data_IF_106235506061
#
_entry.id   IF_106235506061
#
_cell.length_a   1.000
_cell.length_b   1.000
_cell.length_c   1.000
_cell.angle_alpha   90.00
_cell.angle_beta   90.00
_cell.angle_gamma   90.00
#
_symmetry.space_group_name_H-M   'P 1'
#
loop_
_entity.id
_entity.type
_entity.pdbx_description
1 polymer ?
#
# COMPACT_ATOMS: atom_id res chain seq x y z
N UNK A 1 -9.02 -52.73 -6.06
CA UNK A 1 -8.21 -51.96 -6.16
C UNK A 1 -9.11 -50.92 -7.54
N UNK A 2 -9.69 -49.60 -7.09
CA UNK A 2 -10.63 -48.70 -7.24
C UNK A 2 -10.48 -48.31 -8.68
N UNK A 3 -11.57 -49.05 -8.97
CA UNK A 3 -11.90 -48.59 -10.68
C UNK A 3 -12.64 -47.23 -11.19
N UNK A 4 -12.25 -46.09 -10.03
CA UNK A 4 -13.34 -45.20 -9.65
C UNK A 4 -12.68 -44.18 -9.83
N UNK A 5 -11.13 -44.28 -9.95
CA UNK A 5 -10.50 -43.27 -10.32
C UNK A 5 -9.48 -43.03 -11.81
N UNK A 6 -9.85 -44.04 -12.91
CA UNK A 6 -9.75 -43.90 -14.96
C UNK A 6 -10.99 -43.10 -14.89
N UNK A 7 -10.50 -41.96 -15.94
CA UNK A 7 -11.26 -41.70 -17.15
C UNK A 7 -11.70 -42.41 -17.72
N UNK A 8 -13.16 -42.04 -18.49
CA UNK A 8 -13.31 -42.80 -19.47
C UNK A 8 -12.49 -42.36 -20.70
N UNK A 9 -12.08 -43.11 -22.26
CA UNK A 9 -11.65 -42.06 -22.70
C UNK A 9 -11.98 -40.79 -23.51
N UNK A 10 -13.67 -40.99 -23.58
CA UNK A 10 -14.15 -39.65 -24.20
C UNK A 10 -14.02 -38.78 -22.82
N UNK A 11 -13.99 -38.89 -21.74
CA UNK A 11 -14.57 -37.67 -20.39
C UNK A 11 -12.25 -37.71 -20.83
N UNK A 12 -11.46 -38.10 -20.76
CA UNK A 12 -10.21 -37.75 -20.93
C UNK A 12 -10.20 -36.68 -21.55
N UNK A 13 -10.91 -36.68 -23.34
CA UNK A 13 -10.64 -35.96 -24.30
C UNK A 13 -11.56 -34.26 -23.87
N UNK A 14 -12.41 -34.78 -23.57
CA UNK A 14 -13.43 -33.59 -23.08
C UNK A 14 -12.40 -32.69 -21.80
N UNK A 15 -12.15 -33.02 -20.68
CA UNK A 15 -11.32 -32.88 -19.89
C UNK A 15 -9.70 -32.42 -20.13
N UNK A 16 -9.20 -32.75 -21.42
CA UNK A 16 -8.14 -32.12 -21.99
C UNK A 16 -8.74 -30.89 -22.49
N UNK A 17 -9.67 -30.94 -23.30
CA UNK A 17 -10.89 -29.84 -24.31
C UNK A 17 -10.92 -28.31 -23.47
N UNK A 18 -11.23 -28.85 -22.44
CA UNK A 18 -11.83 -27.77 -20.67
C UNK A 18 -10.48 -26.99 -20.79
N UNK A 19 -9.18 -28.19 -20.53
CA UNK A 19 -8.34 -27.62 -19.98
C UNK A 19 -7.46 -26.70 -21.26
N UNK A 20 -7.51 -26.86 -22.60
CA UNK A 20 -6.88 -25.98 -23.37
C UNK A 20 -7.96 -25.20 -24.02
N UNK A 21 -9.58 -25.06 -23.46
CA UNK A 21 -10.14 -23.80 -23.70
C UNK A 21 -9.89 -23.06 -22.55
N UNK A 22 -9.57 -22.92 -21.48
CA UNK A 22 -9.28 -22.58 -20.03
C UNK A 22 -7.91 -21.71 -20.30
N UNK A 23 -7.26 -22.53 -20.64
CA UNK A 23 -5.92 -21.68 -21.29
C UNK A 23 -5.59 -20.31 -21.87
N UNK A 24 -6.77 -20.75 -23.58
CA UNK A 24 -6.32 -20.12 -24.19
C UNK A 24 -7.44 -18.46 -24.31
N UNK A 25 -8.23 -18.84 -22.68
CA UNK A 25 -9.29 -17.96 -22.33
C UNK A 25 -8.13 -17.05 -21.01
N UNK A 26 -7.25 -17.77 -20.28
CA UNK A 26 -6.27 -16.71 -19.58
C UNK A 26 -5.60 -16.33 -20.00
N UNK A 27 -4.80 -16.93 -21.51
CA UNK A 27 -3.55 -16.29 -21.70
C UNK A 27 -3.24 -14.79 -22.41
N UNK A 28 -4.65 -13.76 -22.60
CA UNK A 28 -5.15 -12.59 -22.41
C UNK A 28 -5.50 -11.86 -21.71
N UNK A 29 -5.53 -12.54 -20.52
CA UNK A 29 -6.57 -11.84 -19.47
C UNK A 29 -5.59 -11.58 -18.09
N UNK A 30 -5.28 -10.66 -17.79
CA UNK A 30 -4.64 -10.33 -16.31
C UNK A 30 -5.87 -10.57 -15.41
N UNK A 31 -7.39 -10.96 -14.95
CA UNK A 31 -7.77 -11.65 -14.22
C UNK A 31 -7.84 -12.79 -14.22
N UNK A 32 -8.01 -13.65 -12.99
CA UNK A 32 -8.21 -14.99 -13.43
C UNK A 32 -9.58 -15.61 -13.79
N UNK A 33 -9.46 -16.10 -14.82
CA UNK A 33 -10.71 -16.92 -15.38
C UNK A 33 -11.18 -17.86 -14.85
N UNK A 34 -12.76 -17.84 -14.96
CA UNK A 34 -13.88 -18.99 -14.18
C UNK A 34 -13.42 -20.21 -14.05
N UNK A 35 -13.16 -21.26 -13.53
CA UNK A 35 -12.99 -22.56 -13.79
C UNK A 35 -14.50 -23.06 -14.52
N UNK A 36 -14.61 -24.03 -15.39
CA UNK A 36 -15.41 -24.70 -15.74
C UNK A 36 -16.13 -25.75 -14.58
N UNK A 37 -15.00 -26.05 -13.59
CA UNK A 37 -16.15 -26.90 -12.88
C UNK A 37 -15.15 -26.48 -11.22
N UNK A 38 -15.54 -27.06 -10.20
CA UNK A 38 -15.16 -26.97 -9.10
C UNK A 38 -13.88 -27.74 -8.15
N UNK A 39 -13.50 -29.02 -9.26
CA UNK A 39 -12.68 -30.41 -8.85
C UNK A 39 -11.67 -30.30 -10.68
N UNK A 40 -11.13 -29.10 -10.98
CA UNK A 40 -10.97 -29.13 -11.97
C UNK A 40 -9.55 -29.47 -12.09
N UNK A 41 -8.59 -29.04 -11.03
CA UNK A 41 -7.58 -29.93 -11.09
C UNK A 41 -7.32 -30.92 -10.55
N UNK A 42 -8.46 -31.59 -9.65
CA UNK A 42 -8.24 -33.04 -9.55
C UNK A 42 -8.45 -34.05 -10.36
N UNK A 43 -9.47 -33.36 -11.66
CA UNK A 43 -9.71 -34.03 -13.06
C UNK A 43 -8.47 -33.57 -13.76
N UNK A 44 -7.90 -32.97 -13.97
CA UNK A 44 -6.52 -32.50 -14.91
C UNK A 44 -6.23 -33.38 -14.09
N UNK A 45 -5.53 -33.77 -12.84
CA UNK A 45 -4.86 -35.20 -12.05
C UNK A 45 -4.92 -36.26 -12.66
N UNK A 46 -6.68 -36.49 -12.33
CA UNK A 46 -6.64 -37.97 -13.21
C UNK A 46 -6.77 -38.19 -14.29
N UNK A 47 -6.58 -37.02 -15.03
CA UNK A 47 -6.25 -37.00 -16.81
C UNK A 47 -5.02 -37.69 -16.59
N UNK A 48 -3.86 -37.02 -16.15
CA UNK A 48 -2.51 -37.54 -16.48
C UNK A 48 -2.49 -38.75 -16.49
N UNK A 49 -2.66 -38.62 -14.55
CA UNK A 49 -2.25 -40.44 -14.32
C UNK A 49 -3.41 -41.58 -15.18
N UNK A 50 -4.09 -40.99 -16.08
CA UNK A 50 -5.35 -41.71 -16.95
C UNK A 50 -4.04 -42.09 -18.24
N UNK A 51 -3.78 -40.55 -18.66
CA UNK A 51 -2.40 -41.23 -19.93
C UNK A 51 -1.14 -41.99 -19.60
N UNK A 52 -1.15 -41.91 -18.55
CA UNK A 52 0.24 -42.20 -18.09
C UNK A 52 -0.32 -43.99 -17.59
N UNK A 53 -1.03 -44.66 -17.34
CA UNK A 53 -1.85 -45.92 -17.29
C UNK A 53 -1.60 -46.12 -18.79
N UNK A 54 -2.41 -45.55 -19.59
CA UNK A 54 -2.63 -45.87 -21.14
C UNK A 54 -1.13 -46.31 -21.29
N UNK A 55 -0.29 -45.14 -21.71
CA UNK A 55 1.23 -45.56 -22.23
C UNK A 55 1.86 -46.54 -21.69
N UNK A 56 1.39 -47.11 -20.31
CA UNK A 56 2.34 -47.94 -20.19
C UNK A 56 1.37 -49.04 -20.57
N UNK A 57 0.27 -49.05 -20.34
CA UNK A 57 -0.46 -50.48 -20.81
C UNK A 57 -0.15 -50.79 -22.81
N UNK A 58 -0.13 -49.79 -23.65
CA UNK A 58 0.29 -49.10 -24.76
C UNK A 58 2.13 -50.20 -24.84
N UNK A 59 3.18 -49.55 -23.88
CA UNK A 59 4.33 -49.90 -23.95
C UNK A 59 4.25 -52.05 -23.84
N UNK A 60 3.68 -52.01 -22.72
CA UNK A 60 3.68 -53.64 -22.25
C UNK A 60 2.94 -54.66 -23.29
N UNK A 61 2.22 -54.04 -24.35
CA UNK A 61 1.31 -54.77 -25.41
C UNK A 61 1.62 -54.78 -26.97
N UNK A 62 2.57 -53.24 -27.14
CA UNK A 62 2.93 -53.28 -28.08
C UNK A 62 4.13 -52.78 -28.56
N UNK A 63 5.03 -52.79 -27.38
CA UNK A 63 6.31 -52.32 -27.37
C UNK A 63 6.37 -50.87 -27.49
N UNK A 64 7.58 -50.13 -27.55
CA UNK A 64 7.99 -48.51 -28.27
C UNK A 64 7.90 -48.39 -29.43
N UNK A 65 6.36 -48.03 -30.02
CA UNK A 65 6.01 -47.80 -31.37
C UNK A 65 5.83 -46.61 -31.36
N UNK A 66 5.96 -45.86 -32.56
CA UNK A 66 5.37 -44.62 -32.85
C UNK A 66 4.17 -43.78 -32.28
N UNK A 67 3.11 -44.99 -31.88
CA UNK A 67 1.74 -44.50 -31.31
C UNK A 67 2.16 -44.41 -29.75
N UNK A 68 3.16 -44.70 -29.38
CA UNK A 68 3.53 -45.02 -27.67
C UNK A 68 4.58 -43.14 -27.58
N UNK A 69 5.19 -42.99 -28.68
CA UNK A 69 5.68 -42.07 -28.83
C UNK A 69 5.07 -40.25 -28.76
N UNK A 70 4.05 -40.97 -30.14
CA UNK A 70 2.71 -40.26 -30.03
C UNK A 70 2.03 -39.26 -28.75
N UNK A 71 1.50 -40.68 -28.40
CA UNK A 71 1.27 -40.53 -26.62
C UNK A 71 1.85 -39.90 -25.68
N UNK A 72 3.39 -40.15 -25.85
CA UNK A 72 3.96 -39.50 -24.54
C UNK A 72 4.11 -37.54 -25.20
N UNK A 73 4.54 -37.51 -26.58
CA UNK A 73 3.94 -36.07 -26.65
C UNK A 73 2.99 -35.47 -26.55
N UNK A 74 1.62 -36.24 -26.71
CA UNK A 74 0.77 -35.34 -26.35
C UNK A 74 0.34 -35.19 -24.80
N UNK A 75 1.01 -36.30 -23.86
CA UNK A 75 1.11 -36.29 -21.95
C UNK A 75 1.98 -35.23 -22.01
N UNK A 76 3.19 -34.85 -22.41
CA UNK A 76 4.34 -33.64 -22.08
C UNK A 76 3.55 -32.54 -22.25
N UNK A 77 2.47 -32.22 -23.89
CA UNK A 77 2.12 -31.44 -24.12
C UNK A 77 0.90 -30.75 -22.97
N UNK A 78 0.26 -31.96 -22.46
CA UNK A 78 -0.90 -31.56 -21.38
C UNK A 78 -0.41 -30.90 -20.32
N UNK A 79 0.93 -31.25 -19.45
CA UNK A 79 1.74 -31.39 -18.46
C UNK A 79 2.48 -29.99 -18.68
N UNK A 80 2.69 -29.49 -19.79
CA UNK A 80 3.48 -28.19 -20.33
C UNK A 80 2.00 -27.36 -19.87
N UNK A 81 0.78 -27.60 -20.63
CA UNK A 81 -0.03 -26.81 -20.54
C UNK A 81 -0.87 -26.91 -19.12
N UNK A 82 -1.07 -27.46 -18.32
CA UNK A 82 -1.57 -27.76 -17.07
C UNK A 82 -0.35 -26.52 -16.15
N UNK A 83 0.68 -26.76 -16.31
CA UNK A 83 1.85 -25.82 -15.44
C UNK A 83 1.35 -24.17 -15.88
N UNK A 84 1.47 -24.19 -18.14
CA UNK A 84 1.38 -22.73 -17.72
C UNK A 84 -0.08 -22.20 -16.89
N UNK A 85 -0.99 -22.82 -17.61
CA UNK A 85 -2.27 -22.59 -16.92
C UNK A 85 -2.00 -22.06 -15.60
N UNK A 86 -1.50 -22.89 -14.68
CA UNK A 86 -1.28 -22.87 -13.01
C UNK A 86 -0.68 -21.63 -12.68
N UNK A 87 0.75 -21.04 -13.44
CA UNK A 87 1.34 -19.87 -13.51
C UNK A 87 0.73 -18.59 -13.68
N UNK A 88 0.21 -18.67 -14.93
CA UNK A 88 -0.64 -17.64 -15.37
C UNK A 88 -1.98 -17.31 -14.03
N UNK A 89 -2.50 -18.20 -13.78
CA UNK A 89 -3.40 -18.01 -13.00
C UNK A 89 -2.95 -17.77 -11.47
N UNK A 90 -1.72 -18.06 -11.48
CA UNK A 90 -1.05 -17.33 -10.00
C UNK A 90 -1.01 -15.85 -9.94
N UNK A 91 -0.36 -15.43 -10.98
CA UNK A 91 -0.21 -14.21 -11.42
C UNK A 91 -0.97 -13.11 -11.88
N UNK A 92 -2.32 -13.95 -11.96
CA UNK A 92 -3.61 -12.88 -12.24
C UNK A 92 -4.21 -12.94 -11.06
N UNK A 93 -4.10 -13.63 -10.06
CA UNK A 93 -4.76 -14.16 -8.54
C UNK A 93 -3.49 -13.18 -8.03
N UNK A 94 -2.22 -12.60 -8.37
CA UNK A 94 -1.29 -11.98 -7.35
C UNK A 94 -1.46 -10.75 -7.89
N UNK A 95 -2.04 -9.89 -9.00
CA UNK A 95 -1.96 -9.02 -9.78
C UNK A 95 -3.09 -8.37 -9.39
N UNK A 96 -4.38 -9.09 -9.15
CA UNK A 96 -5.86 -8.72 -8.73
C UNK A 96 -5.54 -8.38 -6.86
N UNK A 97 -4.98 -9.80 -6.13
CA UNK A 97 -4.85 -8.90 -4.78
C UNK A 97 -3.56 -7.70 -4.83
N UNK A 98 -2.88 -7.55 -5.14
CA UNK A 98 -1.80 -6.50 -5.73
C UNK A 98 -2.68 -5.21 -5.37
N UNK A 99 -3.49 -5.27 -6.43
CA UNK A 99 -4.23 -3.66 -7.43
C UNK A 99 -5.46 -4.31 -6.05
N UNK A 100 -5.72 -4.61 -5.15
CA UNK A 100 -7.49 -4.92 -4.61
C UNK A 100 -6.86 -4.40 -2.87
N UNK A 101 -5.59 -4.77 -2.75
CA UNK A 101 -5.15 -4.71 -1.20
C UNK A 101 -4.35 -2.80 -1.49
N UNK A 102 -3.72 -2.64 -2.55
CA UNK A 102 -2.75 -1.77 -2.58
C UNK A 102 -3.34 -0.07 -3.10
N UNK A 103 -4.57 -0.45 -2.97
CA UNK A 103 -5.41 0.68 -4.17
C UNK A 103 -6.08 1.92 -3.01
N UNK A 104 -5.92 2.90 -3.38
CA UNK A 104 -6.00 4.42 -2.55
C UNK A 104 -7.80 4.86 -2.67
N UNK A 105 -7.82 5.32 -1.84
CA UNK A 105 -8.91 6.08 -1.71
C UNK A 105 -8.53 7.57 -2.24
N UNK A 106 -8.93 7.93 -3.41
CA UNK A 106 -8.73 8.99 -4.27
C UNK A 106 -9.09 10.58 -3.05
N UNK A 107 -10.42 10.16 -2.86
CA UNK A 107 -10.87 11.19 -1.91
C UNK A 107 -11.50 10.88 -0.36
N UNK A 108 -11.29 11.58 0.56
CA UNK A 108 -11.69 11.71 2.11
C UNK A 108 -13.04 10.69 2.89
N UNK A 109 -13.58 11.15 1.16
CA UNK A 109 -15.12 10.53 1.40
C UNK A 109 -15.69 9.32 0.62
N UNK A 110 -14.26 9.04 -0.32
CA UNK A 110 -14.69 7.88 -1.04
C UNK A 110 -14.31 6.71 -1.02
N UNK A 111 -15.59 5.93 -0.79
CA UNK A 111 -14.99 4.65 -0.32
C UNK A 111 -13.83 4.02 -1.65
N UNK A 112 -12.70 3.65 -1.64
CA UNK A 112 -11.79 3.45 -2.98
C UNK A 112 -12.86 1.93 -3.42
N UNK A 113 -13.32 2.47 -4.37
CA UNK A 113 -14.51 1.97 -5.25
C UNK A 113 -13.66 0.57 -5.28
N UNK A 114 -14.31 -0.44 -4.82
CA UNK A 114 -13.91 -2.19 -4.64
C UNK A 114 -13.90 -2.48 -5.96
N UNK A 115 -12.60 -3.33 -6.26
CA UNK A 115 -12.23 -4.10 -7.52
C UNK A 115 -13.62 -5.03 -7.77
N UNK A 116 -14.35 -5.43 -8.69
CA UNK A 116 -15.49 -6.61 -8.15
C UNK A 116 -15.01 -7.91 -7.80
N UNK A 117 -15.62 -8.37 -7.29
CA UNK A 117 -14.94 -9.31 -6.21
C UNK A 117 -15.21 -10.53 -6.91
N UNK A 118 -13.81 -11.02 -6.58
CA UNK A 118 -13.85 -12.43 -7.86
C UNK A 118 -15.01 -13.41 -7.35
N UNK A 119 -15.46 -14.14 -7.78
CA UNK A 119 -16.87 -14.86 -7.94
C UNK A 119 -16.28 -16.03 -7.63
N UNK A 120 -15.70 -16.19 -6.35
CA UNK A 120 -14.95 -17.37 -5.73
C UNK A 120 -15.80 -19.12 -5.84
N UNK A 121 -17.03 -19.24 -5.98
CA UNK A 121 -18.29 -20.10 -6.51
C UNK A 121 -17.72 -20.95 -7.51
N UNK A 122 -17.40 -20.19 -8.34
CA UNK A 122 -16.86 -21.40 -9.23
C UNK A 122 -15.58 -21.94 -9.85
N UNK A 123 -14.77 -20.93 -8.09
CA UNK A 123 -13.06 -21.00 -8.61
C UNK A 123 -12.79 -22.51 -7.55
N UNK A 124 -11.81 -23.41 -7.88
CA UNK A 124 -11.30 -24.36 -6.95
C UNK A 124 -10.98 -24.31 -5.70
N UNK A 125 -10.83 -25.44 -4.52
CA UNK A 125 -10.94 -24.62 -2.99
C UNK A 125 -9.42 -24.37 -2.44
N UNK A 126 -8.42 -25.64 -3.77
CA UNK A 126 -6.97 -25.19 -3.35
C UNK A 126 -6.69 -23.79 -3.64
N UNK A 127 -7.24 -23.00 -5.16
CA UNK A 127 -6.96 -21.89 -5.13
C UNK A 127 -7.22 -20.82 -4.78
N UNK A 128 -8.69 -20.85 -3.52
CA UNK A 128 -8.99 -19.84 -2.31
C UNK A 128 -8.04 -19.69 -1.28
N UNK A 129 -7.72 -21.48 -1.08
CA UNK A 129 -6.83 -21.64 0.19
C UNK A 129 -5.54 -20.50 0.00
N UNK A 130 -5.31 -20.41 -1.57
CA UNK A 130 -3.55 -19.82 -1.89
C UNK A 130 -3.96 -18.63 -1.88
N UNK A 131 -4.84 -18.03 -3.07
CA UNK A 131 -5.61 -16.64 -2.50
C UNK A 131 -5.30 -15.99 -1.24
N UNK A 132 -6.56 -16.59 -0.20
CA UNK A 132 -6.70 -15.72 1.27
C UNK A 132 -5.01 -16.16 1.69
N UNK A 133 -4.29 -16.91 1.62
CA UNK A 133 -2.64 -16.90 1.89
C UNK A 133 -1.84 -15.95 1.77
N UNK A 134 -2.12 -15.40 0.97
CA UNK A 134 -1.55 -14.07 -0.48
C UNK A 134 -1.97 -12.84 0.41
N UNK A 135 -3.06 -12.78 0.31
CA UNK A 135 -3.88 -12.11 1.47
C UNK A 135 -3.28 -11.54 2.47
N UNK A 136 -3.51 -12.39 3.31
CA UNK A 136 -2.35 -12.64 4.74
C UNK A 136 -1.27 -12.40 4.20
N UNK A 137 -0.11 -12.48 3.66
CA UNK A 137 1.07 -12.42 3.68
C UNK A 137 1.24 -10.18 2.96
N UNK A 138 -0.07 -10.48 2.11
CA UNK A 138 0.12 -8.30 2.02
C UNK A 138 -0.24 -7.86 2.91
N UNK A 139 -1.15 -8.09 3.87
CA UNK A 139 -1.53 -7.77 5.04
C UNK A 139 -0.23 -7.60 6.14
N UNK A 140 0.22 -8.80 6.20
CA UNK A 140 1.39 -8.35 6.73
C UNK A 140 2.46 -7.79 6.39
N UNK A 141 2.89 -7.64 5.15
CA UNK A 141 3.57 -6.88 4.47
C UNK A 141 3.09 -5.41 4.59
N UNK A 142 2.26 -4.62 4.54
CA UNK A 142 2.00 -3.71 4.60
C UNK A 142 1.59 -2.95 6.11
N UNK A 143 1.81 -3.70 7.11
CA UNK A 143 1.93 -3.52 8.57
C UNK A 143 3.44 -3.53 8.66
N UNK A 144 4.33 -4.17 8.14
CA UNK A 144 5.34 -3.95 8.07
C UNK A 144 6.45 -2.63 7.53
N UNK A 145 5.59 -2.61 6.81
CA UNK A 145 5.91 -1.51 5.78
C UNK A 145 5.42 -0.10 6.69
N UNK A 146 4.51 -0.38 7.71
CA UNK A 146 3.98 1.49 8.10
C UNK A 146 2.90 1.76 7.03
N UNK A 147 2.42 0.70 6.10
CA UNK A 147 1.25 1.39 4.46
C UNK A 147 0.52 2.21 4.78
N UNK A 148 -0.13 1.88 6.69
CA UNK A 148 -1.50 3.13 6.39
C UNK A 148 -0.84 4.15 6.81
N UNK A 149 0.09 4.80 7.80
CA UNK A 149 0.72 5.90 7.92
C UNK A 149 1.13 6.37 6.77
N UNK A 150 1.89 5.58 6.49
CA UNK A 150 2.35 6.08 4.79
C UNK A 150 1.30 6.77 3.82
N UNK A 151 0.10 6.31 3.72
CA UNK A 151 -0.75 6.62 3.39
C UNK A 151 -2.11 7.92 4.04
N UNK A 152 -2.23 7.46 4.86
CA UNK A 152 -2.84 8.69 5.90
C UNK A 152 -1.86 9.62 6.35
N UNK A 153 -0.93 9.50 6.30
CA UNK A 153 0.26 11.04 6.53
C UNK A 153 0.31 11.01 8.28
N UNK A 154 0.23 12.50 8.50
CA UNK A 154 -0.33 13.10 9.92
C UNK A 154 -1.37 13.14 9.73
N UNK A 155 -2.64 12.82 8.88
CA UNK A 155 -4.00 12.77 9.01
C UNK A 155 -4.13 11.59 9.42
N UNK A 156 -3.54 10.41 9.80
CA UNK A 156 -3.79 9.57 10.81
C UNK A 156 -3.17 9.09 12.38
N UNK A 157 -2.19 10.34 12.18
CA UNK A 157 -1.58 11.23 13.75
C UNK A 157 -2.33 12.23 14.50
N UNK A 158 -2.75 12.68 13.30
CA UNK A 158 -4.38 13.72 13.82
C UNK A 158 -5.33 13.14 14.70
N UNK A 159 -5.21 12.08 15.85
CA UNK A 159 -6.17 11.88 16.44
C UNK A 159 -7.71 12.87 16.24
N UNK A 160 -8.56 12.26 15.74
CA UNK A 160 -10.22 12.84 15.74
C UNK A 160 -10.51 13.76 16.99
N UNK A 161 -9.98 14.81 16.86
CA UNK A 161 -9.92 15.75 18.17
C UNK A 161 -11.84 15.61 17.71
N UNK A 162 -12.50 15.22 17.89
CA UNK A 162 -13.70 15.04 18.03
C UNK A 162 -14.13 17.09 18.63
N UNK A 163 -14.59 17.71 17.42
CA UNK A 163 -14.23 19.39 17.45
C UNK A 163 -14.99 19.86 18.62
N UNK A 164 -14.07 20.16 19.59
CA UNK A 164 -14.35 19.96 21.12
C UNK A 164 -15.07 21.30 21.27
N UNK A 165 -16.16 21.74 21.37
CA UNK A 165 -17.20 22.68 21.62
C UNK A 165 -17.34 23.32 22.99
N UNK A 166 -16.82 25.01 23.06
CA UNK A 166 -17.39 25.64 24.15
C UNK A 166 -18.52 25.30 24.97
N UNK A 167 -18.68 24.70 26.05
CA UNK A 167 -19.78 24.74 27.15
C UNK A 167 -20.76 25.46 26.72
N UNK A 168 -21.74 25.36 26.58
CA UNK A 168 -22.89 26.16 26.20
C UNK A 168 -22.90 26.22 24.65
N UNK A 169 -22.46 25.62 23.97
CA UNK A 169 -22.76 25.46 22.03
C UNK A 169 -23.81 24.35 22.33
N UNK A 170 -25.23 25.01 21.76
CA UNK A 170 -26.22 24.17 21.84
C UNK A 170 -26.60 23.88 19.85
N UNK A 171 -27.55 22.46 19.65
CA UNK A 171 -27.26 22.37 18.03
C UNK A 171 -28.95 23.03 17.50
N UNK A 172 -28.64 23.34 16.41
CA UNK A 172 -29.50 24.50 15.85
C UNK A 172 -31.46 23.57 15.63
N UNK A 173 -31.22 22.40 16.42
CA UNK A 173 -32.27 21.34 16.28
C UNK A 173 -32.99 21.38 17.69
N UNK A 174 -32.34 22.09 18.49
CA UNK A 174 -32.37 22.34 20.27
C UNK A 174 -33.45 23.96 20.19
N UNK A 175 -33.04 24.51 18.96
CA UNK A 175 -34.18 25.90 19.01
C UNK A 175 -35.54 25.74 18.80
N UNK A 176 -36.04 24.48 17.54
CA UNK A 176 -36.88 23.77 17.04
C UNK A 176 -37.63 23.30 17.86
N UNK A 177 -38.84 23.06 17.98
CA UNK A 177 -40.11 22.15 18.51
C UNK A 177 -39.85 20.81 17.57
N UNK A 178 -39.31 21.31 16.27
CA UNK A 178 -39.41 19.93 15.24
C UNK A 178 -37.82 20.08 14.98
N UNK A 179 -37.62 18.78 14.70
CA UNK A 179 -36.35 18.22 14.24
C UNK A 179 -36.22 18.74 12.84
N UNK A 180 -34.89 19.72 12.97
CA UNK A 180 -35.15 20.01 11.01
C UNK A 180 -34.45 19.09 10.00
N UNK A 181 -33.79 18.17 10.37
CA UNK A 181 -33.47 17.22 9.11
C UNK A 181 -33.81 15.72 9.77
N UNK A 182 -33.88 14.82 9.39
CA UNK A 182 -34.31 13.10 9.25
C UNK A 182 -33.61 12.36 10.23
N UNK A 183 -32.64 13.03 10.03
CA UNK A 183 -31.29 12.26 11.40
C UNK A 183 -30.78 12.79 12.06
N UNK A 184 -30.86 11.78 13.58
CA UNK A 184 -30.69 12.29 14.48
C UNK A 184 -28.90 12.98 14.73
N UNK A 185 -29.31 14.18 15.61
CA UNK A 185 -27.77 15.36 14.93
C UNK A 185 -26.73 14.50 16.12
N UNK A 186 -25.73 14.60 15.56
CA UNK A 186 -24.37 14.34 16.09
C UNK A 186 -24.23 15.14 17.56
N UNK A 187 -23.41 13.84 18.67
CA UNK A 187 -23.16 14.16 20.08
C UNK A 187 -22.19 15.12 20.18
N UNK A 188 -22.24 16.39 20.74
CA UNK A 188 -21.53 17.19 20.40
C UNK A 188 -20.54 16.59 22.20
N UNK A 189 -19.37 16.75 22.06
CA UNK A 189 -18.52 17.02 22.55
C UNK A 189 -17.66 17.88 23.34
N UNK A 190 -18.00 18.40 24.68
CA UNK A 190 -17.57 19.60 25.53
C UNK A 190 -16.16 19.51 25.95
N UNK A 191 -14.93 20.51 25.80
CA UNK A 191 -14.07 20.38 26.33
C UNK A 191 -14.10 20.21 28.30
N UNK A 192 -13.70 19.48 28.95
CA UNK A 192 -13.81 19.06 30.05
C UNK A 192 -13.17 20.51 31.16
N UNK A 193 -13.65 20.91 32.12
CA UNK A 193 -13.61 22.25 32.75
C UNK A 193 -12.54 21.79 33.88
N UNK A 194 -11.88 20.85 33.64
CA UNK A 194 -10.99 20.12 34.44
C UNK A 194 -9.46 20.43 34.20
N UNK A 195 -9.20 21.50 34.30
CA UNK A 195 -7.45 21.86 33.79
C UNK A 195 -6.57 20.34 34.16
N UNK A 196 -5.70 19.75 33.29
CA UNK A 196 -5.04 18.68 33.89
C UNK A 196 -4.47 19.40 35.19
N UNK A 197 -3.92 18.43 36.52
CA UNK A 197 -3.15 19.05 37.60
C UNK A 197 -1.85 19.84 37.16
N UNK A 198 -1.28 20.77 36.44
CA UNK A 198 0.07 21.22 36.13
C UNK A 198 0.92 20.64 37.00
N UNK A 199 1.94 19.60 36.93
CA UNK A 199 2.72 19.42 37.28
C UNK A 199 3.32 20.79 38.43
N UNK A 200 3.96 19.85 39.44
CA UNK A 200 4.27 20.98 40.81
C UNK A 200 5.26 22.11 39.60
N UNK A 201 4.90 23.26 39.76
CA UNK A 201 6.52 23.94 39.04
C UNK A 201 7.71 23.70 40.09
N UNK A 202 8.85 22.88 39.22
CA UNK A 202 10.18 22.92 39.58
C UNK A 202 10.51 24.24 40.51
N UNK A 203 10.49 24.11 41.67
CA UNK A 203 11.53 25.22 42.41
C UNK A 203 12.90 25.60 42.07
N UNK A 204 12.93 26.64 41.48
CA UNK A 204 14.10 27.08 40.60
C UNK A 204 15.07 26.83 41.85
N UNK A 205 16.01 27.10 41.31
CA UNK A 205 17.71 26.52 42.55
C UNK A 205 17.84 28.09 43.37
N UNK A 206 17.19 29.12 42.62
CA UNK A 206 17.31 30.77 43.50
C UNK A 206 15.98 30.43 44.84
N UNK A 207 15.11 29.69 44.73
CA UNK A 207 14.05 29.56 45.83
C UNK A 207 14.95 28.75 46.58
N UNK A 208 15.60 27.27 45.98
CA UNK A 208 16.13 26.20 46.90
C UNK A 208 17.46 27.06 47.97
N UNK A 209 17.91 27.73 46.90
CA UNK A 209 19.36 28.51 47.38
C UNK A 209 18.94 29.20 49.06
N UNK A 210 17.76 30.23 48.43
CA UNK A 210 17.17 31.35 49.33
C UNK A 210 16.61 30.69 50.89
N UNK A 211 15.99 29.54 50.49
CA UNK A 211 15.74 28.71 52.00
C UNK A 211 16.88 28.07 52.86
N UNK A 212 17.75 28.09 52.11
CA UNK A 212 19.09 27.12 52.93
C UNK A 212 19.83 28.86 53.24
N UNK A 213 19.97 29.52 52.48
CA UNK A 213 21.04 30.87 53.37
C UNK A 213 19.96 31.44 54.81
N UNK A 214 18.60 30.97 54.46
CA UNK A 214 17.62 31.39 55.64
C UNK A 214 18.13 30.95 57.07
N UNK A 215 18.43 29.50 56.94
CA UNK A 215 18.84 28.24 57.83
C UNK A 215 20.22 28.40 58.15
N UNK A 216 21.10 29.20 56.80
CA UNK A 216 22.16 29.33 57.51
C UNK A 216 22.45 30.82 58.86
N UNK A 217 21.76 31.97 58.26
CA UNK A 217 21.42 33.19 59.42
C UNK A 217 20.11 32.47 60.73
N UNK A 218 20.24 31.53 60.80
CA UNK A 218 19.29 31.17 61.84
C UNK A 218 19.96 30.22 62.71
N UNK A 219 21.31 29.81 62.15
CA UNK A 219 22.62 28.74 62.76
C UNK A 219 23.72 29.73 63.26
N UNK A 220 24.14 31.21 62.47
CA UNK A 220 24.84 31.61 63.31
C UNK A 220 24.99 32.68 64.48
N UNK A 221 24.02 33.04 65.50
CA UNK A 221 24.18 33.91 66.57
C UNK A 221 24.70 32.88 67.51
N UNK A 222 26.04 32.82 67.63
CA UNK A 222 27.14 32.80 68.30
C UNK A 222 28.39 34.08 68.23
N UNK A 223 28.17 35.16 69.53
CA UNK A 223 28.51 36.57 68.98
C UNK A 223 30.24 36.16 69.55
N UNK A 224 30.88 35.36 68.64
CA UNK A 224 32.30 35.62 69.23
C UNK A 224 33.48 34.96 68.13
N UNK A 225 33.47 35.89 67.30
CA UNK A 225 34.74 36.04 66.55
C UNK A 225 34.61 36.84 65.36
N UNK A 226 35.24 38.11 65.75
CA UNK A 226 35.80 39.08 64.51
C UNK A 226 37.15 39.13 64.50
N UNK A 227 36.91 38.80 62.95
CA UNK A 227 38.24 38.76 62.16
C UNK A 227 37.88 39.48 61.00
N UNK A 228 38.33 41.07 60.38
CA UNK A 228 37.84 41.17 59.73
C UNK A 228 39.02 41.21 58.47
N UNK A 229 38.51 41.26 56.93
CA UNK A 229 39.29 41.42 55.80
C UNK A 229 40.52 40.60 55.04
N UNK A 230 40.19 40.26 53.66
CA UNK A 230 40.99 41.19 53.00
C UNK A 230 40.40 40.53 51.65
N UNK A 231 39.55 41.83 50.84
CA UNK A 231 39.94 42.40 48.89
C UNK A 231 40.11 40.67 48.03
N UNK A 232 39.47 40.54 47.02
CA UNK A 232 38.98 41.48 45.81
C UNK A 232 38.88 40.55 44.70
N UNK A 233 37.70 40.80 43.79
CA UNK A 233 38.26 41.39 42.09
C UNK A 233 36.68 41.50 41.63
N UNK A 234 36.91 42.19 40.34
CA UNK A 234 36.35 43.15 40.03
C UNK A 234 35.05 42.56 38.89
N UNK A 235 33.72 43.16 39.53
CA UNK A 235 33.12 43.61 37.36
C UNK A 235 33.67 44.62 36.44
N UNK A 236 33.80 44.08 35.37
CA UNK A 236 33.96 45.50 34.53
C UNK A 236 32.22 45.03 33.32
N UNK A 237 31.91 46.26 33.04
CA UNK A 237 30.72 46.81 32.52
C UNK A 237 30.46 45.85 30.53
N UNK A 238 29.16 45.90 30.27
CA UNK A 238 29.17 45.43 29.31
C UNK A 238 29.37 46.39 27.85
N UNK A 239 29.75 46.07 26.49
CA UNK A 239 28.97 46.30 25.43
C UNK A 239 29.87 45.39 24.47
N UNK A 240 27.99 44.90 24.21
CA UNK A 240 28.25 44.79 22.33
C UNK A 240 27.07 43.88 21.56
N UNK A 241 26.10 44.48 21.15
CA UNK A 241 25.24 43.76 19.84
C UNK A 241 25.82 43.06 18.91
N UNK A 242 25.55 41.74 18.88
CA UNK A 242 25.85 40.91 17.64
C UNK A 242 24.24 40.38 17.46
N UNK A 243 23.90 40.54 16.22
CA UNK A 243 22.49 40.33 15.42
C UNK A 243 21.91 39.23 15.48
N UNK A 244 21.18 39.06 16.08
CA UNK A 244 20.38 38.09 15.40
C UNK A 244 20.51 37.36 14.37
N UNK A 245 20.65 36.40 14.49
CA UNK A 245 20.41 35.09 13.50
C UNK A 245 18.85 34.62 13.55
N UNK A 246 18.09 35.28 12.60
CA UNK A 246 17.19 34.85 11.92
C UNK A 246 16.72 33.91 11.11
N UNK A 247 15.87 33.02 11.67
CA UNK A 247 15.15 31.71 10.30
C UNK A 247 15.27 32.11 9.61
N UNK A 248 15.83 31.70 8.48
CA UNK A 248 15.58 32.01 6.71
C UNK A 248 14.46 30.84 6.14
N UNK A 249 13.48 30.48 6.49
CA UNK A 249 12.67 29.48 6.16
C UNK A 249 10.97 30.20 5.56
N UNK A 250 10.92 31.42 5.44
CA UNK A 250 9.74 32.12 5.25
C UNK A 250 9.62 32.96 3.94
N UNK A 251 10.45 32.85 2.92
CA UNK A 251 10.22 33.87 1.96
C UNK A 251 10.08 33.18 0.55
N UNK A 252 9.37 31.32 0.33
CA UNK A 252 9.40 31.01 -0.77
C UNK A 252 8.05 30.44 -1.06
N UNK A 253 6.94 31.11 -0.68
CA UNK A 253 5.83 30.97 -0.49
C UNK A 253 4.95 32.11 -0.79
N UNK A 254 5.08 32.97 -1.89
CA UNK A 254 4.15 34.13 -2.80
C UNK A 254 3.52 33.42 -3.86
N UNK A 255 1.98 33.21 -4.01
CA UNK A 255 1.44 32.86 -5.13
C UNK A 255 1.49 33.46 -6.53
N UNK A 256 2.40 32.85 -7.31
CA UNK A 256 1.91 33.83 -8.73
C UNK A 256 0.88 34.24 -9.32
N UNK A 257 0.10 35.18 -9.46
CA UNK A 257 -1.22 35.34 -10.21
C UNK A 257 -0.84 34.81 -11.41
N UNK A 258 -1.24 33.35 -12.55
CA UNK A 258 -1.75 33.58 -13.68
C UNK A 258 -2.71 32.47 -13.58
N UNK A 259 -4.06 32.24 -13.92
CA UNK A 259 -5.13 30.79 -13.55
C UNK A 259 -5.26 30.69 -15.26
N UNK A 260 -4.85 29.51 -15.48
CA UNK A 260 -4.84 28.40 -16.37
C UNK A 260 -4.90 26.73 -16.18
N UNK A 261 -6.24 26.74 -15.70
CA UNK A 261 -6.32 25.51 -15.64
C UNK A 261 -7.73 24.84 -16.33
N UNK A 262 -7.59 24.63 -17.58
CA UNK A 262 -8.55 24.17 -18.42
C UNK A 262 -8.84 22.44 -18.45
N UNK A 263 -9.88 22.09 -18.09
CA UNK A 263 -10.97 21.21 -17.51
C UNK A 263 -10.97 20.25 -19.38
N UNK A 264 -10.51 19.11 -19.46
CA UNK A 264 -10.41 18.56 -20.79
C UNK A 264 -10.49 16.97 -20.79
N UNK A 265 -10.52 16.79 -19.71
CA UNK A 265 -10.51 14.92 -19.07
C UNK A 265 -11.54 14.42 -19.75
N UNK A 266 -13.01 15.00 -20.64
CA UNK A 266 -13.94 14.33 -21.31
C UNK A 266 -14.12 14.18 -22.79
N UNK A 267 -13.36 13.83 -23.08
CA UNK A 267 -13.48 13.60 -24.94
C UNK A 267 -13.37 12.05 -24.93
N UNK A 268 -13.94 10.88 -25.21
CA UNK A 268 -13.91 9.29 -25.47
C UNK A 268 -14.10 9.98 -27.26
N UNK A 269 -13.14 10.12 -28.38
CA UNK A 269 -12.98 9.78 -29.74
C UNK A 269 -11.72 9.84 -30.54
N UNK A 270 -11.88 8.69 -31.21
CA UNK A 270 -10.84 8.19 -32.23
C UNK A 270 -9.38 8.90 -32.81
N UNK A 271 -8.19 8.07 -32.38
CA UNK A 271 -6.78 8.38 -32.82
C UNK A 271 -6.70 9.64 -34.03
N UNK A 272 -6.90 10.57 -34.10
CA UNK A 272 -5.93 11.33 -34.87
C UNK A 272 -4.61 11.90 -34.88
N UNK A 273 -3.61 11.22 -35.64
CA UNK A 273 -2.38 11.86 -35.55
C UNK A 273 -2.23 13.19 -35.75
N UNK A 274 -2.46 13.55 -34.61
CA UNK A 274 -1.69 14.95 -34.49
C UNK A 274 0.14 15.33 -34.16
N UNK A 275 0.59 16.29 -35.43
CA UNK A 275 2.14 16.66 -34.73
C UNK A 275 2.32 17.62 -33.63
N UNK A 276 2.39 16.31 -32.54
CA UNK A 276 3.01 17.20 -31.48
C UNK A 276 3.99 18.09 -31.75
N UNK A 277 4.10 18.91 -30.97
CA UNK A 277 6.03 19.72 -30.98
C UNK A 277 6.65 18.72 -30.12
N UNK A 278 7.62 18.62 -31.27
CA UNK A 278 8.73 17.56 -30.35
C UNK A 278 9.77 18.64 -30.10
N UNK A 279 9.78 18.16 -28.00
CA UNK A 279 10.49 18.76 -27.53
C UNK A 279 11.94 18.18 -27.18
N UNK A 280 13.37 19.18 -27.59
CA UNK A 280 14.95 18.70 -27.56
C UNK A 280 15.04 18.50 -25.82
N UNK A 281 15.32 17.15 -26.26
CA UNK A 281 15.50 16.54 -24.55
C UNK A 281 17.38 16.38 -25.03
N UNK A 282 17.85 17.21 -23.59
CA UNK A 282 19.49 16.73 -23.43
C UNK A 282 19.88 16.27 -22.43
N UNK A 283 20.68 15.02 -22.63
CA UNK A 283 21.00 14.17 -21.65
C UNK A 283 22.04 13.91 -20.73
N UNK A 284 21.76 14.17 -19.86
CA UNK A 284 22.58 14.95 -18.46
C UNK A 284 23.53 13.54 -18.05
N UNK A 285 23.58 11.93 -17.86
CA UNK A 285 24.19 11.30 -17.66
C UNK A 285 23.95 10.09 -18.87
N UNK A 286 24.74 9.26 -18.93
CA UNK A 286 25.05 8.41 -20.13
C UNK A 286 23.93 7.23 -19.67
N UNK A 287 23.77 6.57 -20.54
CA UNK A 287 23.15 5.10 -20.43
C UNK A 287 23.50 4.32 -21.68
N UNK A 288 24.22 3.00 -20.93
CA UNK A 288 25.10 2.43 -21.31
C UNK A 288 24.00 1.14 -22.39
N UNK A 289 22.75 1.33 -22.02
CA UNK A 289 22.15 0.11 -22.54
C UNK A 289 21.05 0.66 -23.56
N UNK A 290 20.93 -0.04 -24.61
CA UNK A 290 20.12 0.49 -25.34
C UNK A 290 18.67 0.43 -25.59
N UNK A 291 18.29 1.99 -25.61
CA UNK A 291 16.86 1.80 -25.78
C UNK A 291 16.27 1.37 -27.09
N UNK A 292 14.92 0.23 -27.13
CA UNK A 292 14.47 0.32 -28.45
C UNK A 292 13.75 1.23 -29.16
N UNK A 293 13.27 1.60 -29.79
CA UNK A 293 12.72 2.78 -30.36
C UNK A 293 11.43 1.83 -31.16
N UNK A 294 10.64 2.96 -31.41
CA UNK A 294 8.69 2.29 -31.92
C UNK A 294 9.19 1.51 -33.51
N UNK A 295 9.88 1.85 -33.93
CA UNK A 295 10.81 1.48 -35.40
C UNK A 295 11.66 0.65 -35.23
N UNK A 296 11.85 0.19 -34.17
CA UNK A 296 12.66 -1.73 -33.82
C UNK A 296 14.29 -0.69 -33.97
N UNK A 297 15.01 0.17 -33.87
CA UNK A 297 16.33 0.46 -34.01
C UNK A 297 16.61 0.89 -32.44
N UNK A 298 17.87 0.44 -32.22
CA UNK A 298 18.79 0.59 -30.83
C UNK A 298 19.27 1.94 -31.10
N UNK A 299 18.74 2.42 -29.75
CA UNK A 299 19.37 4.05 -29.78
C UNK A 299 20.31 4.19 -28.09
N UNK A 300 21.49 4.57 -28.39
CA UNK A 300 22.33 4.22 -27.26
C UNK A 300 22.33 6.03 -27.32
N UNK A 301 22.13 6.46 -25.96
CA UNK A 301 22.21 7.69 -25.34
C UNK A 301 23.60 8.16 -24.57
N UNK A 302 24.38 9.06 -25.47
CA UNK A 302 25.68 9.64 -24.06
C UNK A 302 25.24 10.93 -23.93
N UNK A 303 26.09 11.29 -22.83
CA UNK A 303 26.16 12.41 -21.75
C UNK A 303 26.05 13.53 -23.30
N UNK A 304 25.36 14.75 -23.27
CA UNK A 304 25.50 15.98 -24.12
C UNK A 304 24.96 15.89 -25.28
N UNK A 305 24.11 14.60 -25.37
CA UNK A 305 22.88 14.23 -26.65
C UNK A 305 21.75 15.25 -26.18
N UNK A 306 21.08 15.46 -27.85
CA UNK A 306 19.95 16.42 -27.66
C UNK A 306 18.71 15.52 -29.16
#
# INVERSE_FOLDING_TARGET
MSSNNLLTPEQAREIQEQLFATYRQQTNRHVPVHLPRKDFWEMVKRLLTTLDLQIHDMIRKHGADLRVQNEQKRQANVRHIASELARRRMVAMMTHVSSQSLRMATNVGDVATPLPPMDWQKADVAERALYNAIEKEMDKFKMTIGWREMQDGLRGEMEFIEPTHKPGTMQLDDFTEEALTDRAPPSLVFEDDKPEPMDTFDVDEEDRIAALEWDAYEAAQDPSEHEPEQSSLPLPEAPASSNEGRHGAAMELAPSAKPAISDDWMNEDEPTVEDVPKVRIRILQSFDDPIATADGSELVLHVGDV
#
